data_IF_712953587539
#
_entry.id   IF_712953587539
#
_cell.length_a   1.000
_cell.length_b   1.000
_cell.length_c   1.000
_cell.angle_alpha   90.00
_cell.angle_beta   90.00
_cell.angle_gamma   90.00
#
_symmetry.space_group_name_H-M   'P 1'
#
loop_
_entity.id
_entity.type
_entity.pdbx_description
1 polymer ?
#
# COMPACT_ATOMS: atom_id res chain seq x y z
N UNK A 1 -20.21 -26.21 -12.95
CA UNK A 1 -21.60 -25.43 -13.15
C UNK A 1 -22.62 -26.53 -13.13
N UNK A 2 -22.74 -27.92 -13.94
CA UNK A 2 -23.98 -28.29 -13.78
C UNK A 2 -24.36 -28.82 -12.82
N UNK A 3 -23.14 -29.91 -12.00
CA UNK A 3 -23.50 -30.11 -10.43
C UNK A 3 -24.04 -28.95 -10.06
N UNK A 4 -23.95 -27.68 -9.45
CA UNK A 4 -24.59 -26.62 -8.56
C UNK A 4 -26.00 -26.56 -9.81
N UNK A 5 -26.22 -26.54 -10.85
CA UNK A 5 -27.35 -26.81 -11.56
C UNK A 5 -28.71 -27.43 -11.35
N UNK A 6 -28.42 -28.74 -10.98
CA UNK A 6 -28.87 -29.70 -10.56
C UNK A 6 -29.24 -29.43 -9.15
N UNK A 7 -28.63 -28.79 -8.16
CA UNK A 7 -28.82 -28.52 -7.19
C UNK A 7 -29.88 -26.99 -6.92
N UNK A 8 -30.13 -26.57 -7.86
CA UNK A 8 -30.78 -25.26 -7.81
C UNK A 8 -29.84 -24.32 -7.45
N UNK A 9 -28.55 -24.50 -7.47
CA UNK A 9 -27.90 -23.30 -7.45
C UNK A 9 -27.10 -22.05 -8.69
N UNK A 10 -27.44 -20.99 -8.20
CA UNK A 10 -27.16 -19.83 -9.11
C UNK A 10 -25.42 -19.44 -8.48
N UNK A 11 -24.67 -19.23 -9.36
CA UNK A 11 -23.44 -18.80 -9.24
C UNK A 11 -23.47 -17.23 -9.22
N UNK A 12 -22.83 -16.63 -8.27
CA UNK A 12 -22.33 -15.13 -8.71
C UNK A 12 -21.11 -15.08 -8.58
N UNK A 13 -20.07 -13.77 -8.38
CA UNK A 13 -18.83 -13.75 -8.67
C UNK A 13 -17.84 -13.87 -7.15
N UNK A 14 -19.08 -13.50 -6.05
CA UNK A 14 -18.52 -13.52 -4.85
C UNK A 14 -19.27 -14.63 -4.39
N UNK A 15 -20.01 -15.59 -4.65
CA UNK A 15 -20.67 -16.70 -3.95
C UNK A 15 -21.85 -17.34 -5.05
N UNK A 16 -22.32 -18.21 -3.89
CA UNK A 16 -23.38 -19.13 -4.38
C UNK A 16 -24.74 -18.83 -4.02
N UNK A 17 -25.66 -18.67 -4.72
CA UNK A 17 -27.06 -18.56 -4.05
C UNK A 17 -27.77 -19.88 -4.83
N UNK A 18 -28.74 -20.29 -3.26
CA UNK A 18 -30.15 -21.34 -4.08
C UNK A 18 -31.16 -20.08 -4.88
N UNK A 19 -31.34 -20.67 -6.21
CA UNK A 19 -32.26 -20.02 -6.90
C UNK A 19 -33.94 -19.73 -6.06
N UNK A 20 -34.06 -20.47 -5.03
CA UNK A 20 -35.50 -19.91 -4.57
C UNK A 20 -35.26 -18.76 -3.53
N UNK A 21 -33.99 -18.47 -3.70
CA UNK A 21 -33.75 -17.12 -2.58
C UNK A 21 -33.44 -15.88 -3.28
N UNK A 22 -33.62 -16.07 -4.47
CA UNK A 22 -33.18 -14.85 -5.15
C UNK A 22 -34.44 -13.78 -5.72
N UNK A 23 -34.09 -12.63 -4.96
CA UNK A 23 -35.45 -11.61 -5.46
C UNK A 23 -35.15 -10.67 -6.37
N UNK A 24 -34.12 -11.40 -7.79
CA UNK A 24 -33.97 -10.53 -8.66
C UNK A 24 -32.30 -11.58 -9.38
N UNK A 25 -31.97 -11.02 -10.69
CA UNK A 25 -30.95 -11.88 -11.04
C UNK A 25 -30.08 -10.67 -11.47
N UNK A 26 -28.92 -10.42 -10.39
CA UNK A 26 -28.21 -9.72 -10.08
C UNK A 26 -26.93 -9.99 -11.60
N UNK A 27 -27.37 -10.38 -12.74
CA UNK A 27 -26.38 -10.49 -14.11
C UNK A 27 -26.90 -9.70 -15.05
N UNK A 28 -26.07 -9.65 -16.34
CA UNK A 28 -26.23 -9.47 -17.52
C UNK A 28 -25.93 -10.01 -18.60
N UNK A 29 -25.95 -11.60 -17.92
CA UNK A 29 -25.60 -12.30 -19.12
C UNK A 29 -26.84 -12.78 -20.37
N UNK A 30 -26.78 -13.43 -21.18
CA UNK A 30 -27.91 -14.00 -22.41
C UNK A 30 -28.99 -14.97 -21.08
N UNK A 31 -29.02 -15.44 -20.27
CA UNK A 31 -30.09 -16.41 -19.87
C UNK A 31 -30.72 -14.75 -18.75
N UNK A 32 -29.87 -14.58 -18.21
CA UNK A 32 -30.36 -12.96 -17.08
C UNK A 32 -31.27 -11.94 -17.88
N UNK A 33 -30.70 -11.64 -19.00
CA UNK A 33 -31.29 -10.73 -19.71
C UNK A 33 -32.77 -10.92 -20.38
N UNK A 34 -32.96 -12.35 -20.60
CA UNK A 34 -34.45 -12.97 -21.09
C UNK A 34 -35.28 -12.89 -19.91
N UNK A 35 -35.27 -13.06 -18.69
CA UNK A 35 -35.96 -13.42 -17.79
C UNK A 35 -36.19 -12.24 -16.57
N UNK A 36 -37.24 -11.95 -16.20
CA UNK A 36 -37.29 -11.58 -14.73
C UNK A 36 -37.30 -12.75 -13.78
N UNK A 37 -36.96 -12.45 -12.56
CA UNK A 37 -36.89 -13.09 -11.18
C UNK A 37 -38.20 -14.12 -11.31
N UNK A 38 -39.42 -13.42 -11.18
CA UNK A 38 -40.44 -14.47 -11.40
C UNK A 38 -40.62 -15.24 -12.28
N UNK A 39 -40.39 -15.19 -13.39
CA UNK A 39 -40.47 -15.59 -15.05
C UNK A 39 -39.35 -17.17 -14.73
N UNK A 40 -38.37 -16.65 -14.42
CA UNK A 40 -37.03 -17.29 -14.31
C UNK A 40 -37.80 -18.44 -13.45
N UNK A 41 -38.14 -18.20 -12.41
CA UNK A 41 -38.53 -19.39 -11.06
C UNK A 41 -39.94 -20.26 -11.31
N UNK A 42 -40.57 -19.78 -12.28
CA UNK A 42 -41.46 -20.29 -13.16
C UNK A 42 -41.56 -21.47 -13.85
N UNK A 43 -40.43 -21.53 -14.24
CA UNK A 43 -39.72 -22.84 -15.58
C UNK A 43 -39.70 -24.20 -15.40
N UNK A 44 -40.26 -24.58 -15.95
CA UNK A 44 -40.31 -26.48 -15.52
C UNK A 44 -38.41 -26.74 -14.71
N UNK A 45 -38.65 -27.77 -14.33
CA UNK A 45 -37.17 -28.12 -13.56
C UNK A 45 -36.50 -28.64 -13.97
N UNK A 46 -36.63 -29.08 -15.21
CA UNK A 46 -35.58 -29.57 -16.31
C UNK A 46 -34.68 -28.63 -16.68
N UNK A 47 -35.79 -27.32 -17.49
CA UNK A 47 -35.27 -25.88 -18.37
C UNK A 47 -34.84 -25.05 -17.70
N UNK A 48 -35.45 -24.89 -15.85
CA UNK A 48 -34.65 -24.05 -14.84
C UNK A 48 -33.13 -24.16 -14.93
N UNK A 49 -32.83 -25.86 -14.41
CA UNK A 49 -31.80 -26.50 -14.27
C UNK A 49 -31.06 -26.35 -15.57
N UNK A 50 -30.87 -26.16 -17.02
CA UNK A 50 -30.49 -25.98 -17.82
C UNK A 50 -30.06 -24.78 -18.21
N UNK A 51 -30.55 -23.23 -17.69
CA UNK A 51 -30.86 -22.43 -18.19
C UNK A 51 -29.97 -22.07 -16.72
N UNK A 52 -30.13 -22.10 -15.55
CA UNK A 52 -28.73 -22.10 -14.92
C UNK A 52 -27.65 -22.59 -14.68
N UNK A 53 -26.95 -23.59 -15.28
CA UNK A 53 -25.77 -24.65 -16.03
C UNK A 53 -25.58 -23.41 -17.08
N UNK A 54 -26.50 -22.82 -17.91
CA UNK A 54 -25.51 -21.99 -19.19
C UNK A 54 -24.92 -20.58 -17.57
N UNK A 55 -26.47 -19.82 -17.65
CA UNK A 55 -25.59 -18.91 -16.16
C UNK A 55 -24.76 -19.39 -16.01
N UNK A 56 -24.22 -20.04 -15.17
CA UNK A 56 -23.23 -20.46 -14.28
C UNK A 56 -22.02 -20.54 -15.44
N UNK A 57 -21.71 -21.26 -16.49
CA UNK A 57 -21.36 -20.79 -17.90
C UNK A 57 -20.47 -19.90 -17.49
N UNK A 58 -21.62 -18.88 -18.36
CA UNK A 58 -21.68 -17.89 -18.26
C UNK A 58 -20.55 -16.79 -17.42
N UNK A 59 -20.88 -16.60 -16.26
CA UNK A 59 -19.94 -15.90 -14.92
C UNK A 59 -18.54 -16.96 -15.09
N UNK A 60 -18.74 -18.09 -15.06
CA UNK A 60 -17.15 -18.79 -14.84
C UNK A 60 -16.58 -18.09 -15.90
N UNK A 61 -17.20 -17.97 -17.17
CA UNK A 61 -16.51 -17.27 -18.44
C UNK A 61 -16.07 -16.05 -18.28
N UNK A 62 -16.96 -15.08 -17.54
CA UNK A 62 -16.98 -14.20 -17.43
C UNK A 62 -15.43 -13.42 -16.39
N UNK A 63 -15.80 -14.64 -15.27
CA UNK A 63 -14.56 -14.51 -14.35
C UNK A 63 -12.94 -14.52 -14.81
N UNK A 64 -12.87 -15.46 -15.90
CA UNK A 64 -11.52 -15.76 -16.74
C UNK A 64 -11.36 -14.70 -17.29
N UNK A 65 -12.42 -14.08 -18.02
CA UNK A 65 -12.07 -12.82 -18.78
C UNK A 65 -11.03 -12.23 -17.83
N UNK A 66 -11.85 -11.78 -16.59
CA UNK A 66 -11.27 -10.37 -15.54
C UNK A 66 -9.81 -10.97 -15.23
N UNK A 67 -10.11 -12.04 -15.06
CA UNK A 67 -8.24 -12.36 -14.67
C UNK A 67 -7.36 -11.96 -15.30
N UNK A 68 -7.66 -12.92 -16.75
CA UNK A 68 -7.26 -12.33 -18.05
C UNK A 68 -6.37 -10.82 -17.76
N UNK A 69 -7.54 -9.89 -18.45
CA UNK A 69 -7.30 -8.70 -17.65
C UNK A 69 -6.55 -8.18 -16.99
N UNK A 70 -6.87 -8.20 -15.76
CA UNK A 70 -6.15 -8.33 -14.71
C UNK A 70 -4.84 -8.88 -14.45
N UNK A 71 -4.25 -9.80 -15.19
CA UNK A 71 -2.77 -10.17 -15.46
C UNK A 71 -2.00 -9.14 -16.71
N UNK A 72 -2.76 -8.70 -17.68
CA UNK A 72 -2.10 -7.72 -18.77
C UNK A 72 -2.18 -6.46 -18.31
N UNK A 73 -3.20 -5.55 -17.12
CA UNK A 73 -2.95 -4.86 -16.53
C UNK A 73 -2.42 -4.50 -15.28
N UNK A 74 -1.52 -5.75 -15.18
CA UNK A 74 -0.63 -5.93 -13.85
C UNK A 74 -1.66 -5.75 -12.39
N UNK A 75 -3.18 -5.79 -12.39
CA UNK A 75 -3.99 -5.73 -11.14
C UNK A 75 -4.26 -6.87 -10.38
N UNK A 76 -4.11 -8.05 -11.38
CA UNK A 76 -4.25 -9.18 -10.62
C UNK A 76 -4.63 -9.23 -8.84
N UNK A 77 -3.61 -8.99 -8.18
CA UNK A 77 -3.54 -8.76 -6.96
C UNK A 77 -4.50 -7.82 -6.18
N UNK A 78 -5.27 -6.93 -6.97
CA UNK A 78 -6.13 -6.38 -6.33
C UNK A 78 -7.54 -6.80 -6.70
N UNK A 79 -7.64 -7.23 -7.91
CA UNK A 79 -8.76 -8.80 -7.88
C UNK A 79 -8.38 -9.77 -7.11
N UNK A 80 -7.53 -10.05 -6.89
CA UNK A 80 -7.58 -11.43 -5.63
C UNK A 80 -8.04 -10.69 -4.12
N UNK A 81 -7.11 -9.28 -3.38
CA UNK A 81 -7.84 -8.85 -2.68
C UNK A 81 -9.62 -8.55 -2.74
N UNK A 82 -10.46 -8.30 -3.60
CA UNK A 82 -11.86 -8.25 -3.61
C UNK A 82 -12.32 -9.38 -3.68
N UNK A 83 -11.85 -10.11 -4.14
CA UNK A 83 -12.29 -11.56 -4.13
C UNK A 83 -12.43 -12.02 -2.90
N UNK A 84 -10.90 -12.19 -1.96
CA UNK A 84 -11.08 -12.59 -1.01
C UNK A 84 -12.09 -12.27 0.28
N UNK A 85 -12.65 -10.95 -0.20
CA UNK A 85 -13.80 -10.42 0.86
C UNK A 85 -14.63 -11.13 0.52
N UNK A 86 -14.92 -11.80 -0.44
CA UNK A 86 -15.84 -12.53 -0.43
C UNK A 86 -17.05 -13.97 0.82
N UNK A 87 -15.53 -14.01 1.00
CA UNK A 87 -16.15 -15.08 2.18
C UNK A 87 -14.83 -15.11 3.13
N UNK A 88 -14.88 -15.28 4.69
CA UNK A 88 -13.73 -15.56 5.45
C UNK A 88 -12.73 -16.65 4.99
N UNK A 89 -12.74 -17.75 4.50
CA UNK A 89 -12.06 -18.68 4.80
C UNK A 89 -10.96 -18.71 3.23
N UNK A 90 -12.01 -17.62 2.37
CA UNK A 90 -11.06 -16.70 1.33
C UNK A 90 -9.90 -15.75 1.50
N UNK A 91 -10.29 -14.88 2.36
CA UNK A 91 -9.35 -14.15 3.71
C UNK A 91 -8.48 -14.63 3.96
N UNK A 92 -8.74 -15.77 4.82
CA UNK A 92 -7.54 -16.40 5.46
C UNK A 92 -6.70 -17.31 4.23
N UNK A 93 -7.14 -17.86 3.24
CA UNK A 93 -5.70 -17.99 1.95
C UNK A 93 -5.21 -16.98 1.44
N UNK A 94 -5.74 -15.66 1.25
CA UNK A 94 -4.75 -14.99 1.39
C UNK A 94 -3.79 -14.05 2.15
N UNK A 95 -4.20 -14.76 3.57
CA UNK A 95 -2.93 -14.42 4.60
C UNK A 95 -2.35 -15.24 4.67
N UNK A 96 -2.80 -16.59 4.00
CA UNK A 96 -1.83 -17.97 4.08
C UNK A 96 -0.77 -17.42 3.09
N UNK A 97 -1.09 -16.64 1.73
CA UNK A 97 -0.34 -16.40 0.32
C UNK A 97 0.90 -15.89 1.08
N UNK A 98 1.30 -15.08 2.45
CA UNK A 98 2.26 -14.55 2.73
C UNK A 98 3.49 -15.36 3.03
N UNK A 99 2.99 -16.20 3.30
CA UNK A 99 3.99 -17.25 3.15
C UNK A 99 5.08 -18.13 2.03
N UNK A 100 4.29 -17.72 0.76
CA UNK A 100 5.31 -17.77 -0.18
C UNK A 100 5.84 -16.33 -1.08
N UNK A 101 5.22 -15.28 -0.27
CA UNK A 101 5.94 -14.05 -0.81
C UNK A 101 6.66 -13.92 -1.28
N UNK A 102 7.95 -14.54 -1.27
CA UNK A 102 9.24 -14.53 -1.78
C UNK A 102 9.35 -15.50 -2.79
N UNK A 103 8.54 -16.62 -2.95
CA UNK A 103 7.94 -17.23 -4.22
C UNK A 103 7.37 -16.39 -5.24
N UNK A 104 6.67 -15.94 -4.88
CA UNK A 104 5.80 -14.50 -5.95
C UNK A 104 6.70 -13.48 -6.24
N UNK A 105 7.43 -13.03 -5.20
CA UNK A 105 8.53 -11.97 -5.62
C UNK A 105 9.56 -12.44 -6.31
N UNK A 106 9.81 -13.86 -7.09
CA UNK A 106 11.00 -13.52 -8.35
C UNK A 106 9.83 -14.05 -9.22
N UNK A 107 8.63 -14.17 -8.98
CA UNK A 107 7.71 -14.17 -10.65
C UNK A 107 7.84 -13.03 -10.64
N UNK A 108 7.10 -12.09 -10.03
CA UNK A 108 7.03 -10.84 -10.60
C UNK A 108 6.85 -9.77 -10.74
N UNK A 109 6.52 -9.18 -12.18
CA UNK A 109 7.30 -8.37 -13.18
C UNK A 109 8.02 -7.03 -12.09
N UNK A 110 9.59 -6.71 -12.57
CA UNK A 110 10.37 -5.40 -12.21
C UNK A 110 9.44 -4.17 -12.07
N UNK A 111 8.88 -4.52 -13.31
CA UNK A 111 8.63 -2.70 -14.18
C UNK A 111 6.93 -3.41 -14.86
N UNK A 112 6.02 -2.53 -15.20
CA UNK A 112 4.97 -2.96 -15.25
C UNK A 112 4.09 -1.97 -16.94
N UNK A 113 3.63 -2.85 -18.13
CA UNK A 113 3.68 -2.22 -18.82
C UNK A 113 2.69 -1.09 -19.26
N UNK A 114 1.71 -0.71 -17.84
CA UNK A 114 0.74 0.07 -18.21
C UNK A 114 0.56 1.08 -16.56
N UNK A 115 0.91 2.12 -16.88
CA UNK A 115 1.31 3.27 -15.91
C UNK A 115 -0.12 3.47 -15.42
N UNK A 116 -0.75 2.60 -14.66
CA UNK A 116 -1.70 2.81 -13.55
C UNK A 116 -1.50 3.43 -11.80
N UNK A 117 -2.22 4.52 -11.40
CA UNK A 117 -2.78 4.08 -9.82
C UNK A 117 -2.56 2.88 -9.33
N UNK A 118 -1.91 2.48 -8.48
CA UNK A 118 -2.27 1.01 -8.17
C UNK A 118 -2.77 1.60 -6.09
N UNK A 119 -3.67 0.74 -5.94
CA UNK A 119 -4.34 0.56 -4.51
C UNK A 119 -4.00 -0.28 -3.63
N UNK A 120 -3.40 0.33 -2.80
CA UNK A 120 -2.83 -0.22 -1.71
C UNK A 120 -3.82 -0.29 -0.16
N UNK A 121 -4.35 -1.44 0.13
CA UNK A 121 -5.35 -1.39 0.90
C UNK A 121 -4.67 -2.34 2.55
N UNK A 122 -4.67 -1.19 3.70
CA UNK A 122 -4.13 -1.74 5.07
C UNK A 122 -4.25 -3.48 5.32
N UNK A 123 -3.36 -3.95 5.77
CA UNK A 123 -3.13 -5.23 6.18
C UNK A 123 -2.77 -6.12 5.06
N UNK A 124 -3.69 -6.24 3.93
CA UNK A 124 -3.13 -7.25 2.73
C UNK A 124 -1.81 -6.57 1.52
N UNK A 125 -1.73 -5.30 1.55
CA UNK A 125 -0.76 -4.67 1.08
C UNK A 125 0.56 -4.92 1.28
N UNK A 126 1.03 -5.22 2.55
CA UNK A 126 1.90 -5.36 3.42
C UNK A 126 2.91 -6.61 2.71
N UNK A 127 2.31 -7.24 2.34
CA UNK A 127 3.38 -8.39 1.49
C UNK A 127 3.01 -8.45 0.18
N UNK A 128 2.65 -7.84 -1.01
CA UNK A 128 2.56 -7.58 -1.88
C UNK A 128 3.89 -7.77 -2.64
N UNK A 129 4.47 -8.74 -3.83
CA UNK A 129 5.86 -8.88 -4.34
C UNK A 129 6.83 -7.66 -4.25
N UNK A 130 5.99 -6.26 -4.98
CA UNK A 130 6.27 -4.98 -5.45
C UNK A 130 6.87 -4.33 -3.73
N UNK A 131 6.46 -4.46 -3.09
CA UNK A 131 6.42 -3.81 -1.62
C UNK A 131 7.60 -5.01 -1.03
N UNK A 132 7.58 -6.06 -0.93
CA UNK A 132 8.96 -6.65 -0.11
C UNK A 132 10.22 -6.66 -1.47
N UNK A 133 10.07 -6.25 -2.78
CA UNK A 133 10.74 -6.24 -3.67
C UNK A 133 12.13 -4.77 -3.03
N UNK A 134 11.20 -3.76 -2.78
CA UNK A 134 11.41 -2.51 -2.50
C UNK A 134 12.13 -2.36 -1.18
N UNK A 135 11.63 -2.71 -0.32
CA UNK A 135 12.84 -2.86 1.45
C UNK A 135 13.95 -3.62 1.00
N UNK A 136 13.47 -4.52 0.17
CA UNK A 136 14.60 -6.17 -0.24
C UNK A 136 15.76 -5.16 -0.96
N UNK A 137 15.45 -4.19 -1.86
CA UNK A 137 16.56 -3.91 -2.73
C UNK A 137 16.87 -2.27 -2.22
N UNK A 138 16.03 -1.90 -1.15
CA UNK A 138 16.26 -0.47 -0.41
C UNK A 138 17.40 -0.38 1.03
N UNK A 139 17.25 -1.90 1.14
CA UNK A 139 18.36 -2.71 1.88
C UNK A 139 19.56 -3.32 2.07
N UNK A 140 19.26 -4.16 0.25
CA UNK A 140 20.58 -4.46 0.50
C UNK A 140 21.40 -4.01 -1.00
N UNK A 141 20.81 -3.05 -1.65
CA UNK A 141 21.16 -3.15 -3.07
C UNK A 141 22.10 -1.04 -3.20
N UNK A 142 20.98 -0.46 -2.11
CA UNK A 142 21.27 0.82 -1.91
C UNK A 142 22.47 1.28 -1.11
N UNK A 143 22.68 2.40 -1.82
CA UNK A 143 23.65 3.46 -0.53
C UNK A 143 23.06 4.50 -0.79
N UNK A 144 23.26 4.99 1.00
CA UNK A 144 22.69 6.68 0.96
C UNK A 144 23.90 7.36 0.59
N UNK A 145 23.39 8.67 0.39
CA UNK A 145 24.82 9.72 0.58
C UNK A 145 25.00 9.90 2.03
N UNK A 146 26.58 10.54 1.99
CA UNK A 146 27.11 10.32 3.32
C UNK A 146 26.07 11.94 3.91
N UNK A 147 25.88 12.01 5.32
CA UNK A 147 25.34 13.26 5.42
C UNK A 147 25.46 12.95 6.71
N UNK A 148 25.38 14.71 7.88
CA UNK A 148 25.16 14.30 8.75
C UNK A 148 23.95 13.40 9.78
N UNK A 149 23.17 14.33 8.74
CA UNK A 149 21.99 13.69 9.85
C UNK A 149 21.16 13.27 8.33
N UNK A 150 19.87 12.10 8.95
CA UNK A 150 19.27 11.04 8.69
C UNK A 150 17.69 12.57 8.78
N UNK A 151 16.85 12.85 7.68
CA UNK A 151 16.00 14.11 8.00
C UNK A 151 14.20 12.83 7.30
N UNK A 152 14.11 12.86 8.77
CA UNK A 152 12.74 11.56 8.32
C UNK A 152 11.41 12.53 8.20
N UNK A 153 10.62 12.38 7.25
CA UNK A 153 9.05 13.15 7.31
C UNK A 153 7.91 12.50 7.00
N UNK A 154 6.73 12.64 7.43
CA UNK A 154 5.61 12.06 7.04
C UNK A 154 5.38 12.07 5.71
N UNK A 155 4.68 11.13 5.07
CA UNK A 155 3.89 11.04 3.81
C UNK A 155 3.04 12.31 3.39
N UNK A 156 2.93 13.19 1.91
CA UNK A 156 1.86 13.52 1.63
C UNK A 156 0.76 12.97 0.57
N UNK A 157 -0.19 13.24 0.08
CA UNK A 157 -0.91 12.62 -0.90
C UNK A 157 -0.42 12.77 -2.04
N UNK A 158 -0.07 13.95 -2.57
CA UNK A 158 1.12 14.14 -4.02
C UNK A 158 2.43 13.50 -3.75
N UNK A 159 2.41 13.01 -4.84
CA UNK A 159 3.49 12.12 -5.54
C UNK A 159 3.92 12.59 -6.62
N UNK A 160 5.18 11.93 -7.28
CA UNK A 160 6.90 12.02 -6.45
C UNK A 160 6.08 13.52 -4.82
N UNK A 161 6.53 12.89 -4.21
CA UNK A 161 7.00 13.72 -2.89
C UNK A 161 7.96 14.38 -3.56
N UNK A 162 8.96 14.48 -4.26
CA UNK A 162 9.95 15.76 -4.63
C UNK A 162 9.66 16.54 -5.30
N UNK A 163 8.23 16.16 -6.18
CA UNK A 163 7.88 17.43 -7.28
C UNK A 163 6.49 17.97 -6.77
N UNK A 164 5.59 17.42 -5.86
CA UNK A 164 4.60 18.03 -5.52
C UNK A 164 4.32 18.06 -4.33
N UNK A 165 3.20 19.24 -3.54
CA UNK A 165 3.24 19.14 -2.35
C UNK A 165 4.04 19.74 -1.90
N UNK A 166 3.58 19.71 -0.33
CA UNK A 166 4.27 20.47 0.72
C UNK A 166 5.65 19.84 1.01
N UNK A 167 5.60 18.58 0.44
CA UNK A 167 7.56 17.77 0.39
C UNK A 167 8.49 19.08 -0.68
N UNK A 168 7.34 19.05 -2.10
CA UNK A 168 8.58 19.48 -2.94
C UNK A 168 8.90 21.12 -2.48
N UNK A 169 8.05 21.82 -1.48
CA UNK A 169 8.62 23.18 -1.35
C UNK A 169 9.17 22.71 0.19
N UNK A 170 8.98 22.05 0.79
CA UNK A 170 10.28 22.01 1.63
C UNK A 170 11.50 21.34 1.33
N UNK A 171 12.04 20.22 0.45
CA UNK A 171 12.81 20.03 -0.42
C UNK A 171 13.30 20.99 -0.87
N UNK A 172 12.63 22.35 -1.70
CA UNK A 172 13.32 23.22 -2.48
C UNK A 172 13.89 24.27 -1.35
N UNK A 173 13.43 24.52 0.00
CA UNK A 173 13.82 25.16 1.12
C UNK A 173 15.07 24.47 1.46
N UNK A 174 14.98 23.46 1.47
CA UNK A 174 16.51 22.44 1.98
C UNK A 174 17.19 22.04 1.13
N UNK A 175 17.65 22.85 0.20
CA UNK A 175 18.41 22.16 -1.30
C UNK A 175 19.63 22.59 -1.01
N UNK A 176 20.18 23.72 -0.20
CA UNK A 176 21.83 24.06 0.12
C UNK A 176 22.11 22.88 1.28
N UNK A 177 21.09 22.89 2.05
CA UNK A 177 21.45 21.78 3.12
C UNK A 177 21.65 20.22 3.01
N UNK A 178 21.19 19.70 1.13
CA UNK A 178 21.54 18.70 0.99
C UNK A 178 22.64 18.36 -0.05
N UNK A 179 22.67 19.91 -1.07
CA UNK A 179 23.75 19.72 -1.76
C UNK A 179 25.28 19.31 -0.34
N UNK A 180 24.96 20.51 0.57
CA UNK A 180 25.96 20.73 1.33
C UNK A 180 26.36 19.19 2.29
N UNK A 181 25.54 17.90 2.24
CA UNK A 181 25.59 16.80 2.78
C UNK A 181 25.01 17.17 4.42
N UNK A 182 24.05 17.88 4.86
CA UNK A 182 24.28 18.41 6.07
C UNK A 182 22.47 17.54 6.56
N UNK A 183 21.73 17.27 5.12
CA UNK A 183 20.39 16.93 5.88
C UNK A 183 20.49 15.33 4.76
N UNK A 184 20.52 14.27 5.14
CA UNK A 184 19.77 13.60 3.55
C UNK A 184 18.09 12.79 4.05
N UNK A 185 17.20 13.28 2.98
CA UNK A 185 15.81 12.95 3.27
C UNK A 185 15.35 12.01 2.90
N UNK A 186 14.26 11.25 3.70
CA UNK A 186 13.97 10.31 3.51
C UNK A 186 12.39 10.33 4.09
N UNK A 187 11.14 9.66 3.09
CA UNK A 187 9.83 10.11 3.65
C UNK A 187 9.31 8.46 4.47
N UNK A 188 8.55 8.53 5.28
CA UNK A 188 7.73 7.17 5.80
C UNK A 188 6.60 7.29 5.26
N UNK A 189 6.51 6.14 4.22
CA UNK A 189 5.17 6.27 3.54
C UNK A 189 4.54 4.83 3.33
N UNK A 190 3.39 4.62 3.56
CA UNK A 190 2.68 3.23 3.77
C UNK A 190 2.36 2.98 2.06
N UNK A 191 2.66 1.08 1.90
CA UNK A 191 3.05 0.47 2.38
C UNK A 191 4.97 0.42 2.23
N UNK A 192 5.40 0.51 1.86
CA UNK A 192 6.60 1.09 1.56
C UNK A 192 7.76 0.97 2.76
N UNK A 193 7.13 1.72 3.81
CA UNK A 193 8.29 2.08 4.76
C UNK A 193 9.31 3.52 4.15
N UNK A 194 10.31 3.34 4.63
CA UNK A 194 11.45 4.24 4.19
C UNK A 194 11.52 4.54 2.51
N UNK A 195 11.34 5.76 2.27
CA UNK A 195 11.64 5.98 0.67
C UNK A 195 12.26 7.64 0.59
N UNK A 196 13.87 7.08 0.01
CA UNK A 196 14.86 8.81 -0.12
C UNK A 196 13.93 9.13 -0.87
N UNK A 197 14.01 10.43 -1.33
CA UNK A 197 13.66 11.38 -1.84
C UNK A 197 14.14 11.28 -3.32
N UNK A 198 15.69 10.94 -3.27
CA UNK A 198 16.41 10.44 -4.78
C UNK A 198 15.53 9.38 -5.64
N UNK A 199 14.69 8.27 -4.89
CA UNK A 199 13.94 7.27 -5.39
C UNK A 199 12.91 7.37 -5.49
N UNK A 200 12.04 8.69 -5.13
CA UNK A 200 10.48 8.32 -4.92
C UNK A 200 9.49 8.61 -6.49
N UNK A 201 10.61 9.10 -7.38
CA UNK A 201 9.69 8.55 -9.06
C UNK A 201 9.72 7.40 -9.68
N UNK A 202 10.42 6.64 -8.80
CA UNK A 202 10.98 4.70 -9.26
C UNK A 202 9.95 4.04 -8.97
N UNK A 203 9.38 3.12 -9.89
CA UNK A 203 8.41 2.73 -9.91
C UNK A 203 8.35 1.44 -8.82
N UNK A 204 7.28 1.08 -7.54
CA UNK A 204 5.67 2.25 -7.74
C UNK A 204 5.42 3.43 -6.74
N UNK A 205 6.82 3.87 -6.67
CA UNK A 205 6.77 4.51 -5.84
C UNK A 205 6.29 5.75 -5.49
N UNK A 206 5.60 6.77 -6.33
CA UNK A 206 4.68 7.13 -6.56
C UNK A 206 3.07 7.46 -7.69
N UNK A 207 2.97 5.98 -7.90
CA UNK A 207 1.99 5.84 -8.71
C UNK A 207 1.16 4.98 -7.95
N UNK A 208 0.87 5.52 -7.13
CA UNK A 208 -0.26 4.63 -6.01
C UNK A 208 -1.21 5.39 -5.53
N UNK A 209 -2.36 4.99 -4.78
CA UNK A 209 -3.33 5.43 -3.59
C UNK A 209 -3.59 4.46 -2.84
N UNK A 210 -3.87 5.37 -1.20
CA UNK A 210 -3.85 4.46 -0.11
C UNK A 210 -5.05 5.14 0.77
N UNK A 211 -5.87 4.43 1.95
CA UNK A 211 -6.40 4.94 2.66
C UNK A 211 -5.72 6.32 3.55
N UNK A 212 -6.17 7.28 3.76
CA UNK A 212 -5.61 8.03 4.68
C UNK A 212 -5.22 7.49 5.93
N UNK A 213 -6.28 6.95 6.75
CA UNK A 213 -6.11 6.22 7.84
C UNK A 213 -5.68 5.07 8.19
N UNK A 214 -4.47 4.62 8.67
CA UNK A 214 -4.37 3.24 8.79
C UNK A 214 -4.31 2.61 10.19
N UNK A 215 -4.72 1.23 9.86
CA UNK A 215 -4.20 0.57 10.67
C UNK A 215 -3.62 0.87 12.32
N UNK A 216 -3.29 0.06 13.42
CA UNK A 216 -1.80 0.74 14.07
C UNK A 216 -1.06 -0.83 14.03
N UNK A 217 -0.95 -1.94 13.68
CA UNK A 217 -0.38 -2.85 12.77
C UNK A 217 0.22 -2.34 11.58
N UNK A 218 -0.44 -2.07 10.85
CA UNK A 218 0.38 -1.29 9.72
C UNK A 218 0.92 0.03 9.84
N UNK A 219 0.72 0.87 10.55
CA UNK A 219 1.64 1.79 10.97
C UNK A 219 2.99 1.53 12.35
N UNK A 220 2.69 0.18 12.85
CA UNK A 220 4.46 -0.25 13.51
C UNK A 220 4.85 -0.92 12.52
N UNK A 221 4.72 -1.65 11.45
CA UNK A 221 5.01 -2.41 10.39
C UNK A 221 6.27 -0.95 10.07
N UNK A 222 5.43 0.04 9.20
CA UNK A 222 6.10 0.94 8.87
C UNK A 222 7.15 1.24 9.75
N UNK A 223 7.15 1.73 11.06
CA UNK A 223 8.18 2.59 11.97
C UNK A 223 8.94 0.76 12.24
N UNK A 224 8.74 -0.24 12.31
CA UNK A 224 10.05 -1.04 12.20
C UNK A 224 11.01 -1.41 10.64
N UNK A 225 9.92 -1.14 9.44
CA UNK A 225 10.95 -0.52 8.40
C UNK A 225 11.94 0.17 8.40
N UNK A 226 11.31 1.44 8.89
CA UNK A 226 12.20 2.77 9.38
C UNK A 226 13.31 1.98 10.33
N UNK A 227 13.30 1.78 11.62
CA UNK A 227 14.17 1.62 11.95
C UNK A 227 14.89 0.56 11.64
N UNK A 228 14.67 -0.35 10.26
CA UNK A 228 15.66 -1.29 10.23
C UNK A 228 16.38 -0.44 9.01
N UNK A 229 16.08 0.31 8.41
CA UNK A 229 16.63 1.57 7.31
C UNK A 229 17.75 2.01 8.34
N UNK A 230 17.00 2.71 9.48
CA UNK A 230 18.30 3.80 10.24
C UNK A 230 19.75 3.06 10.85
N UNK A 231 19.00 1.98 11.43
CA UNK A 231 20.40 0.44 11.70
C UNK A 231 20.55 0.15 10.57
N UNK A 232 20.85 0.11 9.16
CA UNK A 232 20.95 -0.59 8.34
C UNK A 232 22.49 0.52 7.97
N UNK A 233 22.11 1.78 7.89
CA UNK A 233 23.06 2.90 7.22
C UNK A 233 23.04 3.97 8.29
N UNK A 234 23.40 3.30 9.68
CA UNK A 234 23.65 4.27 10.82
C UNK A 234 25.17 4.75 10.27
N UNK A 235 25.91 4.13 9.98
CA UNK A 235 27.07 4.83 9.52
C UNK A 235 27.29 5.71 8.28
N UNK A 236 26.44 6.35 7.71
CA UNK A 236 26.10 7.11 6.99
C UNK A 236 25.82 8.44 7.61
N UNK A 237 25.39 8.26 8.63
CA UNK A 237 24.68 9.68 9.41
C UNK A 237 25.25 9.50 11.04
N UNK A 238 25.52 11.29 11.44
CA UNK A 238 26.01 11.45 12.92
C UNK A 238 24.19 11.60 13.68
N UNK A 239 23.38 11.93 13.28
CA UNK A 239 21.97 12.04 13.94
C UNK A 239 20.76 11.84 12.85
N UNK A 240 20.07 12.01 13.84
CA UNK A 240 18.38 11.88 13.18
C UNK A 240 17.10 12.71 13.39
N UNK A 241 16.58 13.66 12.34
CA UNK A 241 15.61 14.52 12.75
C UNK A 241 14.39 13.26 12.77
N UNK A 242 13.25 13.08 13.64
CA UNK A 242 11.99 12.82 13.26
C UNK A 242 11.07 14.06 13.02
N UNK A 243 10.46 14.39 11.40
CA UNK A 243 9.40 15.23 11.76
C UNK A 243 8.43 14.25 11.84
N UNK A 244 7.00 14.52 12.59
CA UNK A 244 6.04 14.09 13.29
C UNK A 244 4.59 14.44 12.65
N UNK A 245 3.88 13.69 12.09
CA UNK A 245 2.25 14.12 11.66
C UNK A 245 1.91 13.28 12.93
N UNK A 246 1.23 13.55 14.48
CA UNK A 246 0.74 12.56 15.59
C UNK A 246 -0.29 12.08 14.88
N UNK A 247 -1.31 13.52 14.38
CA UNK A 247 -2.73 12.94 14.10
C UNK A 247 -2.96 12.05 13.14
N UNK A 248 -1.94 11.65 11.71
CA UNK A 248 -1.96 10.70 11.08
C UNK A 248 -1.30 9.23 11.49
N UNK A 249 -0.21 9.52 11.83
CA UNK A 249 1.02 8.35 12.22
C UNK A 249 0.60 7.81 13.93
N UNK A 250 -0.26 8.94 14.65
CA UNK A 250 -0.35 8.36 16.23
C UNK A 250 0.82 8.03 17.03
N UNK A 251 0.30 8.28 18.25
CA UNK A 251 1.52 8.39 19.61
C UNK A 251 2.13 7.15 19.69
N UNK A 252 2.11 5.78 19.44
CA UNK A 252 2.18 4.57 19.18
C UNK A 252 3.75 4.43 18.05
N UNK A 253 3.08 4.83 17.26
CA UNK A 253 4.19 4.73 15.91
C UNK A 253 5.43 5.37 16.37
N UNK A 254 5.12 6.66 16.63
CA UNK A 254 6.66 7.59 17.07
C UNK A 254 7.51 7.59 18.49
N UNK A 255 6.29 6.38 19.58
CA UNK A 255 7.11 5.96 20.52
C UNK A 255 7.50 4.60 20.63
N UNK A 256 7.43 3.91 19.57
CA UNK A 256 8.17 2.69 18.58
C UNK A 256 9.07 3.61 18.15
N UNK A 257 9.16 4.34 17.39
CA UNK A 257 10.06 4.54 15.85
C UNK A 257 11.35 5.88 17.08
N UNK A 258 11.03 6.20 17.59
CA UNK A 258 12.25 7.46 18.61
C UNK A 258 12.40 6.32 19.36
N UNK A 259 12.08 5.38 20.08
CA UNK A 259 13.03 4.34 21.05
C UNK A 259 14.10 3.75 19.94
N UNK A 260 13.34 3.25 18.62
CA UNK A 260 14.69 2.71 17.96
C UNK A 260 15.75 3.69 16.90
N UNK A 261 15.28 4.49 17.42
CA UNK A 261 15.88 5.82 16.18
C UNK A 261 17.17 5.96 17.32
N UNK A 262 16.78 6.04 18.93
CA UNK A 262 17.75 6.91 19.73
C UNK A 262 18.66 5.43 19.94
N UNK A 263 17.97 4.08 19.97
CA UNK A 263 18.53 2.85 19.69
C UNK A 263 19.62 2.98 19.42
N UNK A 264 19.89 3.38 18.22
CA UNK A 264 20.65 3.20 16.87
C UNK A 264 21.58 4.46 16.74
N UNK A 265 21.28 5.40 17.45
CA UNK A 265 22.28 7.14 17.29
C UNK A 265 22.88 7.87 18.49
N UNK A 266 22.12 7.12 19.27
CA UNK A 266 21.95 7.94 20.63
C UNK A 266 20.63 8.81 20.95
N UNK A 267 20.22 9.23 22.45
CA UNK A 267 19.31 9.56 22.60
C UNK A 267 19.54 11.12 22.63
N UNK A 268 20.55 12.14 22.46
CA UNK A 268 21.09 13.21 22.38
C UNK A 268 21.54 13.55 20.60
N UNK A 269 21.89 12.57 20.02
CA UNK A 269 22.15 12.89 18.66
C UNK A 269 20.56 12.68 17.54
N UNK A 270 19.34 12.60 18.28
CA UNK A 270 18.13 12.53 18.03
C UNK A 270 16.82 13.06 18.30
N UNK A 271 16.87 14.53 17.06
CA UNK A 271 15.75 15.07 17.51
C UNK A 271 14.53 15.55 17.30
N UNK A 272 13.56 15.89 17.61
CA UNK A 272 12.06 15.59 17.18
C UNK A 272 11.39 16.95 16.90
N UNK A 273 10.16 16.93 15.26
CA UNK A 273 9.63 18.55 15.30
C UNK A 273 8.39 17.87 14.48
N UNK A 274 7.35 18.32 14.48
CA UNK A 274 7.39 19.72 15.09
C UNK A 274 7.43 19.72 16.11
N UNK A 275 7.79 20.81 17.32
CA UNK A 275 7.37 21.10 19.07
C UNK A 275 5.96 21.67 19.28
N UNK A 276 5.72 22.52 18.29
CA UNK A 276 4.50 23.31 18.54
C UNK A 276 3.17 23.04 17.83
N UNK A 277 3.69 22.89 16.65
CA UNK A 277 2.58 22.71 15.45
C UNK A 277 2.17 21.25 15.25
N UNK A 278 0.72 21.60 15.50
CA UNK A 278 -0.24 20.35 15.36
C UNK A 278 -0.20 19.80 13.66
N UNK A 279 0.29 20.38 12.72
CA UNK A 279 -0.14 19.53 11.39
C UNK A 279 1.27 19.62 11.04
N UNK A 280 2.40 18.81 10.11
CA UNK A 280 3.01 18.57 9.73
C UNK A 280 3.76 19.92 8.98
N UNK A 281 3.06 19.80 7.88
CA UNK A 281 3.56 20.99 7.07
C UNK A 281 3.01 23.01 7.36
N UNK A 282 2.80 23.02 8.47
CA UNK A 282 2.12 24.33 8.41
C UNK A 282 3.15 25.26 8.72
N UNK A 283 2.86 26.65 8.52
CA UNK A 283 4.24 27.48 8.07
C UNK A 283 4.97 27.72 9.36
N UNK A 284 4.31 27.07 10.98
CA UNK A 284 5.23 26.89 11.89
C UNK A 284 6.03 25.74 11.92
N UNK A 285 5.49 24.72 11.67
CA UNK A 285 6.11 23.34 11.67
C UNK A 285 7.29 23.82 10.41
N UNK A 286 7.57 24.04 9.58
CA UNK A 286 8.03 24.22 8.69
C UNK A 286 9.21 25.50 8.98
N UNK A 287 9.15 26.05 9.73
CA UNK A 287 10.32 27.16 10.00
C UNK A 287 10.45 26.23 11.42
N UNK A 288 10.17 25.24 12.34
CA UNK A 288 10.83 24.95 13.28
C UNK A 288 11.48 23.60 12.76
N UNK A 289 11.48 23.26 11.76
CA UNK A 289 12.02 21.68 11.08
C UNK A 289 13.66 23.02 10.40
N UNK A 290 13.47 23.77 9.74
CA UNK A 290 14.55 24.85 8.75
C UNK A 290 15.45 25.15 10.03
N UNK A 291 15.11 25.59 11.58
CA UNK A 291 15.54 25.90 12.83
C UNK A 291 16.46 24.90 13.02
N UNK A 292 15.76 23.97 13.05
CA UNK A 292 16.44 22.87 13.82
C UNK A 292 17.73 22.02 12.59
N UNK A 293 17.57 22.37 11.49
CA UNK A 293 18.30 21.85 10.51
C UNK A 293 19.69 23.00 10.32
N UNK A 294 19.16 24.34 10.50
CA UNK A 294 20.27 24.89 10.60
C UNK A 294 21.31 25.44 12.16
N UNK A 295 20.65 24.93 12.81
CA UNK A 295 20.87 24.55 14.35
C UNK A 295 22.81 23.23 14.01
N UNK A 296 22.02 21.81 13.57
CA UNK A 296 23.57 21.50 13.10
C UNK A 296 24.36 21.99 11.99
N UNK A 297 23.70 22.73 11.16
CA UNK A 297 24.54 23.16 10.65
C UNK A 297 25.84 23.92 11.51
N UNK A 298 25.43 24.87 12.24
CA UNK A 298 26.58 25.60 12.87
C UNK A 298 27.10 25.11 14.10
N UNK A 299 26.75 23.63 14.67
CA UNK A 299 27.50 22.76 15.27
C UNK A 299 28.96 22.30 14.53
N UNK A 300 29.21 22.64 13.14
CA UNK A 300 30.51 22.16 12.74
C UNK A 300 31.36 23.44 12.93
#
# INVERSE_FOLDING_TARGET
YAHYARDLRYMLSDGVVRVERLRDLPCSCPVCRRYDVETFLSLPREELEREIALHNLYVIRAELRRIRQAIHEGTLWELLELRARSHPSLLQALYRLRKYAKLLERSHPATKPAVRGRFYYPTTSAWRPEVLRHVRRLLSNYEPPSSKCLLLLPETEEKPFSRYGPISILASLLRGCVEEGLVHVVVYAFPFGPIPLELDDVYPLSQYERPRRLPLDDRLRIAKLVAAYARRFRGAYEGAILHRDVRGWGAAFYRLLLRELCGAFGAEKVSVTPVRAEEPYSSLAVRELLDEVRRLASET
#
